data_IF_378980309434
#
_entry.id   IF_378980309434
#
_cell.length_a   1.000
_cell.length_b   1.000
_cell.length_c   1.000
_cell.angle_alpha   90.00
_cell.angle_beta   90.00
_cell.angle_gamma   90.00
#
_symmetry.space_group_name_H-M   'P 1'
#
loop_
_entity.id
_entity.type
_entity.pdbx_description
1 polymer ?
#
# COMPACT_ATOMS: atom_id res chain seq x y z
N UNK A 1 7.29 -6.34 8.87
CA UNK A 1 7.54 -6.21 10.20
C UNK A 1 8.87 -5.66 10.90
N UNK A 2 9.74 -5.47 10.51
CA UNK A 2 11.57 -4.52 11.06
C UNK A 2 10.77 -3.26 11.79
N UNK A 3 10.47 -3.03 10.78
CA UNK A 3 9.91 -1.49 11.13
C UNK A 3 9.03 -1.53 12.62
N UNK A 4 8.83 -2.31 13.10
CA UNK A 4 8.26 -2.71 14.37
C UNK A 4 8.80 -2.83 15.46
N UNK A 5 9.71 -3.95 14.47
CA UNK A 5 10.93 -4.45 16.01
C UNK A 5 12.05 -3.20 16.16
N UNK A 6 12.04 -2.36 15.13
CA UNK A 6 13.05 -1.14 15.68
C UNK A 6 12.41 0.06 16.06
N UNK A 7 10.97 0.12 16.08
CA UNK A 7 10.25 1.15 16.99
C UNK A 7 10.24 0.48 18.15
N UNK A 8 10.13 -0.14 18.91
CA UNK A 8 10.04 -0.69 19.77
C UNK A 8 11.06 -1.22 20.74
N UNK A 9 12.58 -0.83 20.10
CA UNK A 9 14.24 -1.21 20.02
C UNK A 9 14.21 -2.52 20.38
N UNK A 10 14.10 -3.60 19.68
CA UNK A 10 14.28 -4.91 19.47
C UNK A 10 14.96 -5.67 18.50
N UNK A 11 14.91 -4.40 17.11
CA UNK A 11 16.38 -4.83 16.26
C UNK A 11 16.51 -3.62 15.69
N UNK A 12 17.94 -3.75 15.81
CA UNK A 12 18.62 -2.28 14.85
C UNK A 12 19.14 -2.37 13.28
N UNK A 13 18.70 -3.36 13.10
CA UNK A 13 19.58 -4.10 11.42
C UNK A 13 18.57 -3.51 10.62
N UNK A 14 18.71 -2.20 9.98
CA UNK A 14 17.59 -1.16 9.34
C UNK A 14 18.13 -1.47 7.91
N UNK A 15 19.68 -1.95 7.36
CA UNK A 15 20.10 -3.17 5.96
C UNK A 15 19.07 -3.49 6.01
N UNK A 16 18.56 -4.43 6.54
CA UNK A 16 17.60 -6.15 6.28
C UNK A 16 16.12 -5.25 6.16
N UNK A 17 15.86 -4.01 6.97
CA UNK A 17 13.95 -3.31 6.70
C UNK A 17 14.59 -3.12 5.28
N UNK A 18 15.48 -1.84 4.57
CA UNK A 18 15.63 -1.62 3.30
C UNK A 18 15.17 -2.66 2.27
N UNK A 19 15.80 -3.62 2.43
CA UNK A 19 16.20 -4.80 1.84
C UNK A 19 14.59 -5.59 1.52
N UNK A 20 13.80 -6.17 2.64
CA UNK A 20 12.72 -6.20 2.42
C UNK A 20 11.98 -5.39 2.07
N UNK A 21 12.18 -3.77 2.14
CA UNK A 21 11.19 -3.01 1.25
C UNK A 21 11.15 -3.07 -0.11
N UNK A 22 12.35 -3.03 -0.65
CA UNK A 22 13.11 -2.80 -1.96
C UNK A 22 11.98 -4.63 -2.68
N UNK A 23 12.33 -5.82 -1.97
CA UNK A 23 11.78 -6.51 -2.47
C UNK A 23 10.41 -6.36 -2.74
N UNK A 24 9.69 -5.87 -1.47
CA UNK A 24 8.11 -5.78 -2.13
C UNK A 24 8.00 -5.13 -3.00
N UNK A 25 8.66 -3.83 -3.39
CA UNK A 25 8.96 -2.66 -4.71
C UNK A 25 8.80 -3.88 -5.86
N UNK A 26 9.71 -4.89 -6.24
CA UNK A 26 9.83 -5.67 -6.82
C UNK A 26 8.65 -6.25 -7.14
N UNK A 27 7.79 -6.97 -6.17
CA UNK A 27 6.92 -8.05 -6.39
C UNK A 27 5.31 -7.72 -6.23
N UNK A 28 5.39 -6.39 -5.73
CA UNK A 28 4.19 -6.32 -6.17
C UNK A 28 3.72 -5.28 -7.28
N UNK A 29 2.17 -6.51 -7.79
CA UNK A 29 1.44 -5.97 -9.04
C UNK A 29 0.30 -5.14 -8.35
N UNK A 30 0.02 -4.24 -9.56
CA UNK A 30 -0.91 -3.27 -9.06
C UNK A 30 -0.23 -1.93 -8.59
N UNK A 31 -1.34 -1.12 -7.54
CA UNK A 31 -1.82 -0.59 -6.86
C UNK A 31 -0.39 -0.47 -5.91
N UNK A 32 0.65 0.30 -5.98
CA UNK A 32 1.50 0.19 -5.12
C UNK A 32 2.02 1.52 -3.63
N UNK A 33 1.01 2.65 -4.20
CA UNK A 33 1.26 3.55 -2.72
C UNK A 33 0.12 3.30 -1.50
N UNK A 34 -0.66 2.51 -1.79
CA UNK A 34 -1.77 2.00 -0.75
C UNK A 34 -1.53 1.93 0.55
N UNK A 35 -1.60 1.60 1.63
CA UNK A 35 -1.30 1.58 2.88
C UNK A 35 -2.28 0.19 2.97
N UNK A 36 -1.77 -0.88 3.13
CA UNK A 36 -2.91 -1.71 3.68
C UNK A 36 -3.08 -1.94 4.86
N UNK A 37 -1.97 -2.25 5.48
CA UNK A 37 -1.55 -2.26 6.93
C UNK A 37 -0.78 -0.87 7.93
N UNK A 38 -1.28 -0.55 9.15
CA UNK A 38 -1.44 0.45 10.04
C UNK A 38 -0.43 0.12 11.14
N UNK A 39 -0.06 1.33 11.78
CA UNK A 39 0.48 1.41 12.99
C UNK A 39 -0.76 1.72 13.98
N UNK A 40 -0.51 0.46 14.65
CA UNK A 40 -2.04 0.86 15.87
C UNK A 40 -0.91 0.90 17.10
N UNK A 41 0.03 0.30 17.46
CA UNK A 41 0.67 0.05 18.58
C UNK A 41 -0.41 -0.23 20.07
N UNK A 42 -1.51 -0.24 20.08
CA UNK A 42 -2.10 -0.86 20.75
C UNK A 42 -2.15 -2.69 21.99
N UNK A 43 -1.43 -3.31 20.88
CA UNK A 43 -1.77 -5.15 20.77
C UNK A 43 0.24 -4.82 21.13
N UNK A 44 0.65 -5.42 22.38
CA UNK A 44 2.01 -6.16 22.52
C UNK A 44 2.43 -7.20 21.25
N UNK A 45 1.11 -8.08 21.07
CA UNK A 45 1.64 -9.29 19.88
C UNK A 45 1.48 -8.80 18.60
N UNK A 46 0.64 -8.27 17.67
CA UNK A 46 0.69 -7.34 16.90
C UNK A 46 0.13 -6.04 16.62
N UNK A 47 1.15 -4.97 17.24
CA UNK A 47 0.86 -3.56 16.78
C UNK A 47 -0.18 -2.88 16.04
N UNK A 48 0.07 -3.98 14.51
CA UNK A 48 -0.31 -3.66 13.45
C UNK A 48 -1.68 -3.60 13.47
N UNK A 49 -2.74 -2.66 12.59
CA UNK A 49 -3.82 -2.82 12.14
C UNK A 49 -4.44 -2.71 10.45
N UNK A 50 -5.18 -3.47 10.18
CA UNK A 50 -5.32 -3.85 8.51
C UNK A 50 -6.37 -2.28 8.03
N UNK A 51 -6.29 -2.40 6.96
CA UNK A 51 -7.11 -0.84 6.44
C UNK A 51 -8.48 -1.61 6.76
N UNK A 52 -9.23 -3.07 6.37
CA UNK A 52 -10.31 -3.58 6.95
C UNK A 52 -10.94 -3.50 8.12
N UNK A 53 -10.48 -2.91 9.21
CA UNK A 53 -10.31 -2.52 10.54
C UNK A 53 -10.85 -1.45 10.71
N UNK A 54 -10.04 -0.48 9.84
CA UNK A 54 -10.32 1.17 10.07
C UNK A 54 -11.53 1.74 8.83
N UNK A 55 -11.96 0.48 8.23
CA UNK A 55 -13.26 0.92 7.74
C UNK A 55 -13.88 1.16 8.62
N UNK A 56 -15.48 2.67 7.65
CA UNK A 56 -14.98 3.17 6.60
C UNK A 56 -13.89 4.64 6.35
N UNK A 57 -13.87 4.73 4.94
CA UNK A 57 -12.97 5.66 4.65
C UNK A 57 -13.73 6.84 4.54
N UNK A 58 -13.42 8.17 5.98
CA UNK A 58 -14.42 9.17 5.45
C UNK A 58 -13.74 10.20 4.56
N UNK A 59 -14.33 10.35 3.10
CA UNK A 59 -13.83 11.01 2.13
C UNK A 59 -13.93 12.82 2.47
N UNK A 60 -14.70 13.13 3.33
CA UNK A 60 -14.73 14.55 3.96
C UNK A 60 -13.14 14.49 4.81
N UNK A 61 -12.82 14.20 5.69
CA UNK A 61 -11.74 14.22 6.04
C UNK A 61 -10.50 13.19 5.38
N UNK A 62 -11.02 12.87 4.56
CA UNK A 62 -9.81 12.23 3.61
C UNK A 62 -8.71 11.34 4.26
N UNK A 63 -9.37 10.16 5.50
CA UNK A 63 -8.80 9.38 6.29
C UNK A 63 -9.91 8.64 6.75
N UNK A 64 -9.46 7.75 7.82
CA UNK A 64 -10.61 6.67 8.44
C UNK A 64 -11.18 7.05 9.26
N UNK A 65 -12.33 7.04 9.15
CA UNK A 65 -13.03 7.37 10.56
C UNK A 65 -13.26 6.23 11.94
N UNK A 66 -12.77 5.00 11.81
CA UNK A 66 -12.08 4.35 13.43
C UNK A 66 -10.57 4.59 13.22
N UNK A 67 -9.72 5.98 13.35
CA UNK A 67 -8.49 6.55 13.83
C UNK A 67 -8.26 6.06 15.38
N UNK A 68 -9.19 5.62 16.17
CA UNK A 68 -8.89 5.47 17.97
C UNK A 68 -8.13 4.24 17.54
N UNK A 69 -7.78 3.26 16.50
CA UNK A 69 -7.28 2.26 16.43
C UNK A 69 -5.82 2.56 16.03
N UNK A 70 -5.38 4.00 15.69
CA UNK A 70 -4.25 4.05 15.42
C UNK A 70 -3.53 4.69 16.34
N UNK A 71 -2.04 4.33 16.67
CA UNK A 71 -1.11 5.37 17.62
C UNK A 71 -0.56 6.56 16.06
N UNK A 72 -0.17 7.45 16.91
CA UNK A 72 0.75 8.85 16.29
C UNK A 72 1.75 8.47 16.44
N UNK A 73 2.92 8.93 15.53
CA UNK A 73 4.44 8.77 16.28
C UNK A 73 5.06 10.37 15.57
N UNK A 74 5.98 10.52 16.19
CA UNK A 74 6.50 11.63 15.96
C UNK A 74 8.08 11.66 15.04
N UNK A 75 8.06 12.58 14.02
CA UNK A 75 9.16 12.65 13.23
C UNK A 75 9.56 14.01 13.33
N UNK A 76 10.69 14.88 12.05
CA UNK A 76 11.00 15.66 11.55
C UNK A 76 10.66 15.69 10.13
N UNK A 77 10.30 16.97 9.51
CA UNK A 77 10.10 16.95 8.20
C UNK A 77 11.55 16.98 7.85
N UNK A 78 11.90 16.21 6.17
CA UNK A 78 13.63 15.93 5.99
C UNK A 78 13.93 17.07 5.81
N UNK A 79 15.45 17.46 5.39
CA UNK A 79 15.81 18.81 4.64
C UNK A 79 15.92 19.47 3.51
N UNK A 80 14.41 18.57 3.47
CA UNK A 80 13.98 19.23 1.60
C UNK A 80 12.80 18.97 1.03
N UNK A 81 11.60 19.73 0.98
CA UNK A 81 10.17 19.04 0.69
C UNK A 81 10.42 19.27 -1.17
N UNK A 82 10.20 18.31 -1.48
CA UNK A 82 10.67 17.75 -3.10
C UNK A 82 9.88 19.07 -4.04
N UNK A 83 8.61 18.73 -3.60
CA UNK A 83 7.37 19.14 -4.05
C UNK A 83 6.10 19.29 -2.96
N UNK A 84 5.04 20.18 -3.24
CA UNK A 84 3.50 20.08 -2.83
C UNK A 84 2.93 18.43 -2.37
N UNK A 85 3.54 17.42 -3.35
CA UNK A 85 2.89 16.63 -3.95
C UNK A 85 3.93 15.56 -3.06
N UNK A 86 5.19 15.54 -2.68
CA UNK A 86 6.21 14.76 -2.64
C UNK A 86 6.86 15.32 -1.37
N UNK A 87 7.35 14.93 -0.17
CA UNK A 87 8.22 15.19 0.69
C UNK A 87 7.93 13.92 1.67
N UNK A 88 9.41 14.32 2.96
CA UNK A 88 9.69 13.30 3.76
C UNK A 88 9.32 13.29 5.04
N UNK A 89 9.23 12.41 6.00
CA UNK A 89 9.74 12.53 7.47
C UNK A 89 9.89 12.04 7.93
N UNK A 90 11.34 12.17 8.55
CA UNK A 90 12.58 11.55 9.41
C UNK A 90 11.44 10.93 10.53
N UNK A 91 11.68 9.50 10.97
CA UNK A 91 11.35 8.94 11.94
C UNK A 91 12.86 8.60 12.99
N UNK A 92 13.05 8.78 14.21
CA UNK A 92 13.79 8.64 14.84
C UNK A 92 15.80 8.59 14.47
N UNK A 93 15.66 9.83 13.53
CA UNK A 93 16.79 10.10 12.67
C UNK A 93 17.20 9.23 11.85
N UNK A 94 16.38 8.33 11.26
CA UNK A 94 16.92 7.03 10.60
C UNK A 94 16.10 6.33 9.61
N UNK A 95 14.73 6.55 9.97
CA UNK A 95 13.99 5.89 8.82
C UNK A 95 12.95 7.50 8.55
N UNK A 96 13.38 6.85 6.89
CA UNK A 96 12.20 7.38 6.14
C UNK A 96 10.57 7.12 5.78
N UNK A 97 9.63 8.11 5.67
CA UNK A 97 8.60 8.48 5.92
C UNK A 97 7.91 9.09 4.75
N UNK A 98 7.38 8.71 3.75
CA UNK A 98 6.71 9.42 2.80
C UNK A 98 5.79 10.25 3.02
N UNK A 99 5.51 11.72 2.67
CA UNK A 99 3.82 12.52 3.02
C UNK A 99 3.76 13.18 1.85
N UNK A 100 2.63 13.45 1.54
CA UNK A 100 1.88 14.50 1.00
C UNK A 100 1.71 16.47 1.44
N UNK A 101 3.16 17.02 1.19
CA UNK A 101 3.10 18.40 1.94
C UNK A 101 1.91 19.02 2.09
N UNK A 102 0.91 18.91 0.71
CA UNK A 102 0.03 20.07 0.49
C UNK A 102 -1.09 19.57 1.37
N UNK A 103 -1.33 18.00 1.69
CA UNK A 103 -2.49 17.79 2.77
C UNK A 103 -2.42 18.41 4.24
N UNK A 104 -1.37 19.04 4.64
CA UNK A 104 -1.05 19.55 5.99
C UNK A 104 -0.85 20.93 5.69
N UNK A 105 -1.02 22.05 4.68
CA UNK A 105 -0.20 23.23 4.42
C UNK A 105 1.58 23.00 5.12
N UNK A 106 2.34 22.06 4.18
CA UNK A 106 3.49 22.18 4.56
C UNK A 106 3.95 23.14 3.88
N UNK A 107 4.82 23.77 3.48
CA UNK A 107 5.51 24.43 2.12
C UNK A 107 6.95 24.77 2.04
N UNK A 108 7.36 24.62 0.96
CA UNK A 108 9.01 24.35 1.02
C UNK A 108 9.67 25.46 1.47
N UNK A 109 10.70 25.69 2.16
CA UNK A 109 12.20 26.71 2.57
C UNK A 109 11.22 27.50 4.24
N UNK A 110 9.68 26.52 4.36
CA UNK A 110 9.58 27.55 5.79
C UNK A 110 9.33 25.98 6.88
N UNK A 111 8.92 24.85 6.44
CA UNK A 111 8.81 23.81 7.00
C UNK A 111 9.85 22.48 7.17
N UNK A 112 10.75 22.39 6.60
CA UNK A 112 12.17 21.83 6.34
C UNK A 112 12.48 22.00 7.96
N UNK A 113 12.91 20.89 8.26
CA UNK A 113 13.28 20.46 10.23
C UNK A 113 12.11 20.63 11.17
N UNK A 114 11.07 20.67 10.72
CA UNK A 114 10.03 21.38 11.99
C UNK A 114 9.53 19.72 12.40
N UNK A 115 9.31 19.98 13.70
CA UNK A 115 8.74 18.84 14.82
C UNK A 115 7.24 18.72 13.74
N UNK A 116 7.01 17.39 13.28
CA UNK A 116 5.66 16.80 13.17
C UNK A 116 5.09 15.38 14.06
N UNK A 117 3.85 15.24 14.09
CA UNK A 117 3.39 14.00 14.37
C UNK A 117 2.42 13.41 12.86
N UNK A 118 2.14 12.15 13.36
CA UNK A 118 1.35 11.27 12.27
C UNK A 118 1.15 10.19 12.59
N UNK A 119 0.04 9.78 11.09
CA UNK A 119 -0.23 8.01 11.62
C UNK A 119 0.74 7.34 10.26
N UNK A 120 0.97 5.91 10.96
CA UNK A 120 2.24 5.72 10.22
C UNK A 120 1.53 4.26 9.14
N UNK A 121 1.45 4.65 7.77
CA UNK A 121 0.90 3.21 6.81
C UNK A 121 2.19 2.69 6.32
N UNK A 122 1.72 1.46 6.20
CA UNK A 122 2.50 0.26 5.58
C UNK A 122 2.28 0.46 3.93
N UNK A 123 3.06 0.62 2.91
CA UNK A 123 2.97 0.37 1.84
C UNK A 123 4.14 -0.32 0.70
N UNK A 124 3.68 -1.14 -0.12
CA UNK A 124 4.83 -1.62 -0.51
C UNK A 124 6.22 -1.01 -1.15
N UNK A 125 5.87 -0.01 -1.32
CA UNK A 125 6.97 1.13 -1.67
C UNK A 125 7.67 1.69 -0.75
N UNK A 126 6.98 1.49 0.66
CA UNK A 126 7.96 2.01 1.96
C UNK A 126 6.42 2.72 3.10
N UNK A 127 7.18 3.16 3.95
CA UNK A 127 6.29 4.05 4.73
C UNK A 127 5.72 5.01 4.60
N UNK A 128 4.47 5.74 5.04
CA UNK A 128 3.86 6.51 4.25
C UNK A 128 3.09 7.40 5.93
N UNK A 129 3.90 8.90 6.16
CA UNK A 129 3.19 9.20 7.04
C UNK A 129 1.73 10.03 6.52
N UNK A 130 1.18 10.18 7.58
CA UNK A 130 -0.85 10.36 6.79
C UNK A 130 -1.20 11.34 7.80
N UNK A 131 -1.90 12.00 7.64
CA UNK A 131 -2.89 12.81 8.54
C UNK A 131 -1.93 14.00 9.14
N UNK A 132 -0.49 14.55 9.03
CA UNK A 132 0.37 14.86 9.33
C UNK A 132 0.35 16.13 9.87
N UNK A 133 0.74 16.51 10.92
CA UNK A 133 0.61 17.85 12.13
C UNK A 133 1.76 18.48 12.47
N UNK A 134 1.53 19.49 12.99
CA UNK A 134 2.85 20.47 13.32
C UNK A 134 2.74 19.86 14.61
N UNK A 135 4.42 20.09 15.61
CA UNK A 135 4.28 19.51 16.97
C UNK A 135 4.62 17.93 17.10
N UNK A 136 5.76 17.81 18.53
CA UNK A 136 5.58 16.64 18.54
C UNK A 136 4.17 16.28 19.66
N UNK A 137 4.50 15.08 19.90
CA UNK A 137 3.15 14.60 21.18
C UNK A 137 3.93 13.56 22.07
N UNK A 138 3.73 13.58 23.30
CA UNK A 138 3.78 12.83 24.02
C UNK A 138 3.35 11.20 23.78
N UNK A 139 4.52 10.57 23.99
CA UNK A 139 4.67 9.33 24.16
C UNK A 139 4.80 8.28 22.67
N UNK A 140 4.75 9.91 21.53
CA UNK A 140 5.27 9.29 19.76
C UNK A 140 6.63 9.24 19.46
N UNK A 141 7.60 9.24 20.63
CA UNK A 141 8.63 9.21 20.19
C UNK A 141 9.18 7.37 19.74
N UNK A 142 10.22 7.18 18.93
CA UNK A 142 10.49 6.01 18.96
C UNK A 142 10.79 5.51 20.25
N UNK A 143 10.97 3.81 20.36
CA UNK A 143 11.77 3.59 21.78
C UNK A 143 11.20 4.08 23.17
N UNK A 144 10.24 4.23 23.30
CA UNK A 144 9.22 5.06 24.57
C UNK A 144 9.05 3.71 25.22
N UNK A 145 8.32 2.92 24.26
CA UNK A 145 7.50 1.74 25.18
C UNK A 145 8.73 0.15 25.30
N UNK A 146 9.52 0.55 25.23
CA UNK A 146 10.76 -0.31 25.00
C UNK A 146 10.54 -1.54 26.15
N UNK A 147 10.32 -2.77 25.58
CA UNK A 147 10.45 -3.94 26.62
C UNK A 147 12.40 -4.23 25.88
N UNK A 148 13.05 -4.44 26.64
CA UNK A 148 14.11 -4.69 25.97
C UNK A 148 14.73 -6.24 25.87
N UNK A 149 13.65 -7.01 25.56
CA UNK A 149 13.49 -8.28 25.54
C UNK A 149 14.22 -8.48 23.42
N UNK A 150 15.41 -9.05 23.35
CA UNK A 150 15.74 -8.64 21.95
C UNK A 150 14.82 -9.96 21.61
N UNK A 151 13.76 -10.03 20.09
CA UNK A 151 13.18 -10.79 20.16
C UNK A 151 14.34 -11.94 18.42
N UNK A 152 14.55 -13.05 18.62
CA UNK A 152 14.80 -13.60 17.53
C UNK A 152 14.38 -13.74 16.65
N UNK A 153 14.26 -13.44 15.92
CA UNK A 153 13.19 -13.51 13.90
C UNK A 153 13.63 -15.23 14.11
N UNK A 154 12.52 -15.74 14.30
CA UNK A 154 12.04 -16.34 13.29
C UNK A 154 12.06 -16.24 11.90
N UNK A 155 12.85 -16.44 11.06
CA UNK A 155 12.74 -16.51 9.83
C UNK A 155 12.15 -18.16 9.66
N UNK A 156 10.49 -18.31 9.39
CA UNK A 156 10.46 -19.62 8.56
C UNK A 156 10.93 -18.84 7.15
N UNK A 157 12.06 -19.84 6.73
CA UNK A 157 12.73 -19.94 5.44
C UNK A 157 11.44 -19.91 4.79
N UNK A 158 11.17 -18.57 4.25
CA UNK A 158 9.45 -18.22 3.43
C UNK A 158 9.91 -19.37 2.39
N UNK A 159 8.92 -20.46 2.64
CA UNK A 159 8.73 -21.55 1.98
C UNK A 159 8.71 -20.89 0.21
N UNK A 160 9.25 -20.96 -0.40
CA UNK A 160 9.58 -20.25 -1.96
C UNK A 160 8.29 -20.84 -2.28
N UNK A 161 7.36 -19.85 -2.01
CA UNK A 161 6.04 -19.77 -2.25
C UNK A 161 5.23 -19.82 -3.70
N UNK A 162 5.36 -21.22 -4.07
CA UNK A 162 6.46 -21.46 -5.18
C UNK A 162 6.03 -20.19 -6.66
N UNK A 163 6.86 -19.54 -7.08
CA UNK A 163 6.93 -18.80 -8.03
C UNK A 163 5.25 -18.46 -8.83
N UNK A 164 4.87 -19.92 -9.39
CA UNK A 164 3.76 -20.33 -9.64
C UNK A 164 2.65 -19.92 -9.05
N UNK A 165 2.83 -19.94 -7.82
CA UNK A 165 1.72 -19.24 -7.05
C UNK A 165 1.25 -17.65 -7.53
N UNK A 166 2.43 -17.12 -7.16
CA UNK A 166 2.18 -15.80 -7.25
C UNK A 166 2.04 -15.28 -9.25
N UNK A 167 2.93 -16.07 -10.05
CA UNK A 167 2.82 -16.02 -10.82
C UNK A 167 1.07 -16.41 -11.22
N UNK A 168 0.73 -17.15 -10.90
CA UNK A 168 -0.71 -17.87 -11.17
C UNK A 168 -2.25 -16.58 -10.33
N UNK A 169 -1.75 -16.37 -9.20
CA UNK A 169 -2.38 -15.05 -8.91
C UNK A 169 -2.37 -14.07 -9.57
N UNK A 170 -1.20 -13.70 -10.13
CA UNK A 170 -1.27 -12.09 -10.66
C UNK A 170 -2.03 -12.38 -11.83
N UNK A 171 -2.03 -14.03 -12.69
CA UNK A 171 -2.96 -13.87 -14.29
C UNK A 171 -4.21 -14.29 -14.15
N UNK A 172 -4.73 -14.71 -12.13
CA UNK A 172 -6.09 -14.64 -12.10
C UNK A 172 -6.32 -13.05 -11.88
N UNK A 173 -5.53 -12.28 -11.18
CA UNK A 173 -6.00 -11.22 -11.09
C UNK A 173 -5.78 -10.15 -12.31
N UNK A 174 -5.20 -10.44 -13.10
CA UNK A 174 -5.34 -9.71 -14.50
C UNK A 174 -6.10 -10.33 -15.24
N UNK A 175 -6.90 -11.28 -15.42
CA UNK A 175 -8.30 -11.54 -16.07
C UNK A 175 -9.41 -11.38 -15.38
N UNK A 176 -9.31 -11.55 -14.05
CA UNK A 176 -10.43 -10.77 -13.66
C UNK A 176 -10.72 -9.06 -14.23
N UNK A 177 -10.00 -8.31 -14.12
CA UNK A 177 -10.01 -7.08 -14.39
C UNK A 177 -10.04 -6.95 -15.79
N UNK A 178 -10.24 -7.80 -16.61
CA UNK A 178 -10.17 -8.28 -18.47
C UNK A 178 -11.98 -8.28 -18.08
N UNK A 179 -12.00 -9.20 -17.57
CA UNK A 179 -13.58 -10.23 -17.82
C UNK A 179 -14.31 -8.51 -16.94
N UNK A 180 -13.75 -8.33 -16.10
CA UNK A 180 -14.90 -6.62 -15.61
C UNK A 180 -15.17 -5.66 -16.56
N UNK A 181 -13.85 -5.23 -17.27
CA UNK A 181 -13.96 -4.06 -18.10
C UNK A 181 -15.17 -4.65 -19.35
N UNK A 182 -14.98 -6.30 -19.66
CA UNK A 182 -15.61 -6.98 -20.76
C UNK A 182 -17.04 -6.55 -20.62
N UNK A 183 -17.10 -7.31 -19.25
CA UNK A 183 -18.94 -7.03 -18.82
C UNK A 183 -19.73 -5.99 -18.05
N UNK A 184 -18.45 -4.58 -18.32
CA UNK A 184 -18.95 -2.94 -18.19
C UNK A 184 -19.35 -2.84 -19.73
N UNK A 185 -18.10 -3.02 -20.58
CA UNK A 185 -18.46 -2.49 -21.88
C UNK A 185 -19.24 -2.78 -22.59
N UNK A 186 -20.26 -4.17 -22.28
CA UNK A 186 -21.03 -5.21 -23.00
C UNK A 186 -22.92 -4.40 -22.42
N UNK A 187 -22.44 -4.20 -21.33
CA UNK A 187 -23.68 -3.46 -20.75
C UNK A 187 -23.89 -2.05 -20.96
N UNK A 188 -22.77 -1.47 -20.93
CA UNK A 188 -22.97 0.18 -21.84
C UNK A 188 -23.40 -0.05 -23.55
N UNK A 189 -23.01 -0.86 -24.18
CA UNK A 189 -23.51 -1.08 -25.93
C UNK A 189 -24.79 -1.83 -25.73
N UNK A 190 -25.01 -2.56 -24.70
CA UNK A 190 -26.72 -3.33 -24.47
C UNK A 190 -27.29 -1.91 -24.35
N UNK A 191 -26.76 -1.27 -23.26
CA UNK A 191 -27.72 0.27 -23.20
C UNK A 191 -27.94 0.97 -24.12
N UNK A 192 -27.21 0.84 -24.91
CA UNK A 192 -27.37 1.64 -26.56
C UNK A 192 -28.12 1.03 -27.85
N UNK A 193 -28.56 -0.54 -27.34
CA UNK A 193 -28.89 -1.15 -28.47
C UNK A 193 -28.06 -1.37 -29.87
N UNK A 194 -26.81 -1.29 -29.42
CA UNK A 194 -25.72 -1.70 -30.42
C UNK A 194 -25.25 -3.31 -30.36
N UNK A 195 -25.53 -4.33 -31.14
CA UNK A 195 -24.97 -5.60 -31.27
C UNK A 195 -23.92 -5.68 -31.44
N UNK A 196 -22.87 -6.30 -30.78
CA UNK A 196 -21.75 -6.47 -30.60
C UNK A 196 -21.00 -7.99 -30.90
N UNK A 197 -20.09 -8.23 -32.29
CA UNK A 197 -19.37 -9.67 -31.44
C UNK A 197 -18.65 -9.75 -31.12
N UNK A 198 -18.38 -10.87 -31.07
CA UNK A 198 -17.07 -10.88 -30.03
C UNK A 198 -15.73 -11.13 -30.47
N UNK A 199 -15.30 -10.98 -31.46
CA UNK A 199 -14.61 -10.38 -32.36
C UNK A 199 -13.92 -8.84 -32.34
N UNK A 200 -15.26 -8.17 -32.61
CA UNK A 200 -14.90 -6.64 -31.96
C UNK A 200 -14.77 -6.48 -30.45
N UNK A 201 -15.28 -7.09 -29.75
CA UNK A 201 -15.06 -7.22 -27.95
C UNK A 201 -13.78 -7.83 -27.74
N UNK A 202 -12.90 -8.64 -28.65
CA UNK A 202 -11.89 -8.94 -28.29
C UNK A 202 -10.89 -7.86 -28.99
N UNK A 203 -10.99 -7.47 -30.17
CA UNK A 203 -10.53 -6.36 -30.37
C UNK A 203 -9.91 -5.52 -29.58
N UNK A 204 -11.30 -4.88 -29.06
CA UNK A 204 -11.31 -3.48 -28.13
C UNK A 204 -10.45 -4.14 -27.00
N UNK A 205 -10.87 -5.06 -26.40
CA UNK A 205 -9.81 -5.57 -25.27
C UNK A 205 -8.36 -5.45 -25.09
N UNK A 206 -8.24 -6.37 -26.27
CA UNK A 206 -6.46 -5.95 -26.78
C UNK A 206 -6.22 -4.73 -26.80
N UNK A 207 -7.02 -3.93 -27.39
CA UNK A 207 -6.04 -2.69 -27.64
C UNK A 207 -6.38 -2.00 -26.33
N UNK A 208 -7.80 -1.94 -25.32
CA UNK A 208 -7.47 -0.79 -24.48
C UNK A 208 -6.12 -1.53 -23.28
N UNK A 209 -5.82 -3.29 -23.24
CA UNK A 209 -5.35 -3.64 -22.63
C UNK A 209 -3.73 -3.57 -22.74
N UNK A 210 -3.38 -3.49 -23.73
CA UNK A 210 -2.26 -3.56 -24.44
C UNK A 210 -1.62 -5.21 -24.78
N UNK A 211 -2.55 -5.55 -24.57
CA UNK A 211 -2.14 -7.47 -24.92
C UNK A 211 -1.41 -7.73 -26.33
N UNK A 212 -0.45 -8.70 -26.37
CA UNK A 212 -0.18 -9.01 -27.77
C UNK A 212 -1.07 -10.53 -27.90
N UNK A 213 -1.82 -11.15 -26.75
CA UNK A 213 -2.51 -12.44 -27.29
C UNK A 213 -4.03 -12.15 -26.33
N UNK A 214 -4.95 -13.11 -26.95
CA UNK A 214 -6.23 -13.28 -26.35
C UNK A 214 -6.12 -13.75 -24.97
N UNK A 215 -6.74 -12.95 -23.95
CA UNK A 215 -6.62 -13.29 -22.44
C UNK A 215 -7.24 -14.60 -21.98
N UNK A 216 -6.56 -15.05 -21.43
CA UNK A 216 -7.15 -16.62 -21.04
C UNK A 216 -6.80 -16.68 -19.13
N UNK A 217 -8.13 -17.10 -18.46
CA UNK A 217 -7.98 -17.10 -17.15
C UNK A 217 -6.87 -18.79 -16.76
N UNK A 218 -6.99 -18.57 -15.46
CA UNK A 218 -5.45 -19.71 -14.94
C UNK A 218 -5.43 -21.26 -15.53
N UNK A 219 -6.67 -21.23 -15.93
CA UNK A 219 -7.47 -22.95 -16.39
C UNK A 219 -7.41 -23.01 -17.79
N UNK A 220 -6.78 -22.03 -18.66
CA UNK A 220 -6.72 -21.62 -20.09
C UNK A 220 -8.08 -21.68 -20.79
N UNK A 221 -9.14 -21.17 -19.99
CA UNK A 221 -10.18 -20.99 -20.75
C UNK A 221 -10.38 -19.36 -21.44
N UNK A 222 -10.55 -19.16 -22.86
CA UNK A 222 -10.60 -18.20 -23.26
C UNK A 222 -11.71 -16.97 -22.85
N UNK A 223 -11.45 -15.57 -23.09
CA UNK A 223 -12.31 -14.68 -22.01
C UNK A 223 -14.00 -14.95 -23.21
N UNK A 224 -14.10 -15.14 -24.46
CA UNK A 224 -14.82 -15.00 -25.22
C UNK A 224 -15.90 -16.66 -24.30
N UNK A 225 -15.06 -17.75 -24.15
CA UNK A 225 -15.92 -19.12 -23.73
C UNK A 225 -16.32 -18.73 -22.18
N UNK A 226 -15.63 -17.92 -21.65
CA UNK A 226 -15.86 -17.32 -19.86
C UNK A 226 -17.26 -16.41 -19.87
N UNK A 227 -17.44 -15.60 -20.77
CA UNK A 227 -18.41 -14.65 -21.03
C UNK A 227 -19.69 -15.12 -21.69
N UNK A 228 -19.45 -16.03 -22.39
CA UNK A 228 -20.86 -16.94 -22.92
C UNK A 228 -21.69 -17.86 -22.00
N UNK A 229 -20.41 -18.09 -21.05
CA UNK A 229 -21.03 -19.40 -20.01
C UNK A 229 -21.59 -18.74 -18.96
N UNK A 230 -21.97 -17.14 -18.79
CA UNK A 230 -22.23 -16.42 -18.15
C UNK A 230 -23.88 -15.82 -18.01
#
# INVERSE_FOLDING_TARGET
LRFVLWFTDRDHRLDEMFEAQQRCQENIIGRKNFSTEWWGGMNPDCPLVSSAELEPWDKKKKFWENENLLLRINGVIDDTIDSPAAGKVIIGGKIEAFFVPATGDFQPNRDENQPVNFYVGFSPVGLRAWDVKRGHIAGGDPHHLANKQDVELFFEKSKNLAENRQQVLAATYQFEKVLQFSIDFLRSQSNRGTEIRGEDLLERVMAAHRLAEPPQNPEGKSLLSVLRGM
#
